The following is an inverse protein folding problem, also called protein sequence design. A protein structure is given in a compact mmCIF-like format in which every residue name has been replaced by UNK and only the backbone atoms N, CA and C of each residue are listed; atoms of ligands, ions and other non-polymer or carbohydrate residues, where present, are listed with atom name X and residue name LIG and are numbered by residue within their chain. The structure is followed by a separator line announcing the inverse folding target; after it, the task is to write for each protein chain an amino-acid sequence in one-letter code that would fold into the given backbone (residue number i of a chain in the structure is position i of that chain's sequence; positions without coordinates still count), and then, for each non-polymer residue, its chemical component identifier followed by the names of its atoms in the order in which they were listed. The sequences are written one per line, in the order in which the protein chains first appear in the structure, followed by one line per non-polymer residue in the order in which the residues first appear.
data_IF_652906574979
#
_entry.id   IF_652906574979
#
_cell.length_a   1.000
_cell.length_b   1.000
_cell.length_c   1.000
_cell.angle_alpha   90.00
_cell.angle_beta   90.00
_cell.angle_gamma   90.00
#
_symmetry.space_group_name_H-M   'P 1'
#
loop_
_entity.id
_entity.type
_entity.pdbx_description
1 polymer ?
#
# COMPACT_ATOMS: atom_id res chain seq x y z
N UNK A 1 1.17 -7.68 -71.07
CA UNK A 1 0.75 -8.11 -71.85
C UNK A 1 1.04 -10.07 -71.67
N UNK A 2 -0.51 -9.88 -71.30
CA UNK A 2 -1.02 -11.42 -71.13
C UNK A 2 -0.34 -11.99 -69.46
N UNK A 3 -1.44 -12.04 -68.75
CA UNK A 3 -3.26 -12.41 -68.70
C UNK A 3 -2.57 -14.03 -68.88
N UNK A 4 -3.62 -15.01 -67.82
CA UNK A 4 -4.97 -14.85 -67.12
C UNK A 4 -5.00 -16.13 -66.49
N UNK A 5 -5.97 -16.49 -65.54
CA UNK A 5 -6.68 -17.52 -64.77
C UNK A 5 -6.26 -17.45 -63.45
N UNK A 6 -7.14 -17.01 -62.19
CA UNK A 6 -8.47 -17.57 -61.94
C UNK A 6 -8.16 -19.06 -61.89
N UNK A 7 -9.11 -19.31 -61.13
CA UNK A 7 -10.13 -18.60 -59.52
C UNK A 7 -10.27 -20.63 -58.51
N UNK A 8 -10.63 -20.52 -57.44
CA UNK A 8 -11.93 -20.70 -56.70
C UNK A 8 -12.37 -20.66 -54.81
N UNK A 9 -13.21 -20.58 -54.84
CA UNK A 9 -13.33 -19.94 -53.45
C UNK A 9 -14.16 -21.31 -52.98
N UNK A 10 -13.95 -21.98 -51.72
CA UNK A 10 -15.27 -22.60 -50.87
C UNK A 10 -15.16 -22.29 -49.36
N UNK A 11 -16.44 -21.38 -48.91
CA UNK A 11 -16.51 -20.99 -48.36
C UNK A 11 -17.80 -21.94 -47.41
N UNK A 12 -17.34 -22.79 -46.06
CA UNK A 12 -18.31 -23.61 -45.56
C UNK A 12 -18.02 -23.70 -44.26
N UNK A 13 -19.01 -22.96 -44.01
CA UNK A 13 -19.74 -23.42 -42.68
C UNK A 13 -20.48 -24.49 -42.16
N UNK A 14 -20.26 -25.35 -41.45
CA UNK A 14 -21.49 -26.09 -40.89
C UNK A 14 -20.39 -26.34 -39.28
N UNK A 15 -21.58 -26.44 -38.16
CA UNK A 15 -22.98 -26.06 -37.53
C UNK A 15 -22.19 -26.83 -35.92
N UNK A 16 -23.65 -26.00 -35.61
CA UNK A 16 -23.36 -26.12 -34.01
C UNK A 16 -24.83 -26.96 -33.61
N UNK A 17 -23.83 -28.14 -32.79
CA UNK A 17 -24.86 -28.83 -32.28
C UNK A 17 -24.81 -28.65 -30.84
N UNK A 18 -26.28 -28.23 -30.05
CA UNK A 18 -27.10 -27.90 -28.74
C UNK A 18 -27.67 -29.24 -28.33
N UNK A 19 -27.71 -29.26 -27.10
CA UNK A 19 -28.03 -29.94 -26.37
C UNK A 19 -27.84 -31.53 -25.98
N UNK A 20 -27.40 -32.24 -24.41
CA UNK A 20 -28.49 -32.60 -23.70
C UNK A 20 -28.22 -32.50 -22.80
N UNK A 21 -29.11 -32.75 -21.87
CA UNK A 21 -29.64 -32.07 -20.46
C UNK A 21 -28.87 -33.07 -19.58
N UNK A 22 -28.64 -32.53 -18.62
CA UNK A 22 -28.51 -32.78 -16.91
C UNK A 22 -28.79 -31.97 -16.10
N UNK A 23 -30.11 -31.68 -15.54
CA UNK A 23 -30.47 -30.89 -14.42
C UNK A 23 -30.87 -31.73 -13.38
N UNK A 24 -30.62 -31.40 -12.02
CA UNK A 24 -31.19 -31.89 -10.67
C UNK A 24 -30.02 -32.39 -9.87
N UNK A 25 -29.39 -31.93 -8.71
CA UNK A 25 -30.30 -30.92 -7.60
C UNK A 25 -28.91 -31.77 -6.20
N UNK A 26 -28.84 -30.48 -5.60
CA UNK A 26 -28.47 -30.76 -4.47
C UNK A 26 -27.12 -30.94 -4.15
N UNK A 27 -26.33 -29.99 -4.14
CA UNK A 27 -25.37 -29.80 -3.15
C UNK A 27 -24.75 -28.48 -2.95
N UNK A 28 -25.41 -27.62 -1.97
CA UNK A 28 -25.58 -26.19 -1.29
C UNK A 28 -24.47 -26.15 -0.74
N UNK A 29 -23.76 -24.97 -0.51
CA UNK A 29 -22.70 -24.23 0.08
C UNK A 29 -21.21 -24.28 -0.36
N UNK A 30 -20.45 -23.82 -0.43
CA UNK A 30 -20.73 -22.23 -0.96
C UNK A 30 -19.84 -21.57 -1.99
N UNK A 31 -21.09 -21.14 -2.79
CA UNK A 31 -20.14 -20.61 -3.91
C UNK A 31 -19.91 -19.17 -3.79
N UNK A 32 -18.52 -18.67 -4.39
CA UNK A 32 -17.54 -17.47 -4.49
C UNK A 32 -18.08 -16.10 -4.43
N UNK A 33 -18.95 -15.57 -3.46
CA UNK A 33 -19.59 -14.50 -3.28
C UNK A 33 -18.32 -13.66 -3.82
N UNK A 34 -18.82 -13.15 -4.71
CA UNK A 34 -18.13 -11.89 -5.98
C UNK A 34 -18.27 -10.77 -4.88
N UNK A 35 -16.93 -10.44 -4.41
CA UNK A 35 -17.11 -9.34 -3.29
C UNK A 35 -17.50 -8.04 -4.53
N UNK A 36 -18.54 -7.82 -4.87
CA UNK A 36 -18.85 -6.62 -5.40
C UNK A 36 -17.78 -5.32 -4.47
N UNK A 37 -16.83 -5.02 -4.87
CA UNK A 37 -15.89 -3.99 -3.81
C UNK A 37 -17.04 -2.72 -4.42
N UNK A 38 -17.33 -2.21 -2.93
CA UNK A 38 -18.52 -0.95 -3.44
C UNK A 38 -17.46 -0.11 -3.49
N UNK A 39 -18.14 0.75 -4.26
CA UNK A 39 -17.05 1.64 -5.43
C UNK A 39 -16.55 3.38 -4.02
N UNK A 40 -17.74 2.77 -2.73
CA UNK A 40 -17.85 3.64 -1.85
C UNK A 40 -16.15 3.70 -1.36
N UNK A 41 -15.07 2.51 -1.00
CA UNK A 41 -14.16 2.70 -0.71
C UNK A 41 -12.79 2.62 -1.02
N UNK A 42 -12.89 2.44 -2.53
CA UNK A 42 -11.86 3.59 -3.11
C UNK A 42 -11.36 5.27 -3.21
N UNK A 43 -13.15 5.63 -2.72
CA UNK A 43 -13.48 6.87 -3.00
C UNK A 43 -12.57 7.74 -1.65
N UNK A 44 -13.35 6.73 -0.29
CA UNK A 44 -12.84 7.62 1.12
C UNK A 44 -11.25 7.48 1.20
N UNK A 45 -10.74 6.60 1.09
CA UNK A 45 -9.44 6.14 1.20
C UNK A 45 -8.07 7.60 0.28
N UNK A 46 -9.09 8.08 -1.19
CA UNK A 46 -8.51 8.63 -1.99
C UNK A 46 -8.76 9.86 -1.82
N UNK A 47 -9.66 10.40 -1.49
CA UNK A 47 -10.30 11.83 -1.03
C UNK A 47 -9.81 12.32 0.22
N UNK A 48 -9.09 11.78 1.03
CA UNK A 48 -8.32 12.25 2.26
C UNK A 48 -7.41 13.31 1.97
N UNK A 49 -7.58 14.52 1.38
CA UNK A 49 -7.61 15.67 1.22
C UNK A 49 -8.68 16.58 2.84
N UNK A 50 -9.35 15.81 3.24
CA UNK A 50 -9.85 16.17 4.41
C UNK A 50 -8.95 16.06 4.91
N UNK A 51 -8.42 16.61 6.38
CA UNK A 51 -8.00 16.93 7.20
C UNK A 51 -8.38 15.74 8.14
N UNK A 52 -6.97 15.09 9.37
CA UNK A 52 -7.26 14.14 9.98
C UNK A 52 -7.76 14.74 11.22
N UNK A 53 -9.18 15.57 11.12
CA UNK A 53 -9.27 16.14 12.41
C UNK A 53 -9.52 14.38 12.98
N UNK A 54 -8.70 14.17 14.18
CA UNK A 54 -9.02 13.44 14.94
C UNK A 54 -10.39 13.53 15.97
N UNK A 55 -11.45 12.82 15.74
CA UNK A 55 -12.60 13.37 16.76
C UNK A 55 -12.44 13.17 18.01
N UNK A 56 -11.31 12.96 19.13
CA UNK A 56 -11.46 12.92 20.06
C UNK A 56 -10.88 14.40 20.63
N UNK A 57 -11.76 14.90 21.53
CA UNK A 57 -11.26 16.08 22.39
C UNK A 57 -9.64 16.30 23.03
N UNK A 58 -8.65 16.26 21.87
CA UNK A 58 -7.20 16.52 22.54
C UNK A 58 -7.05 18.15 22.65
N UNK A 59 -7.55 18.44 23.99
CA UNK A 59 -7.08 20.32 23.93
C UNK A 59 -5.80 20.11 23.72
N UNK A 60 -5.48 20.56 22.24
CA UNK A 60 -3.90 21.05 22.17
C UNK A 60 -3.99 22.37 21.69
N UNK A 61 -2.96 22.91 22.53
CA UNK A 61 -2.61 24.44 22.98
C UNK A 61 -2.39 25.02 21.64
N UNK A 62 -3.55 26.39 21.23
CA UNK A 62 -3.36 27.03 20.57
C UNK A 62 -2.01 28.04 20.22
N UNK A 63 -0.53 27.71 19.80
CA UNK A 63 0.41 28.68 19.75
C UNK A 63 0.21 29.72 18.79
N UNK A 64 -0.36 30.69 19.04
CA UNK A 64 -0.46 31.71 17.63
C UNK A 64 1.14 32.28 18.35
N UNK A 65 2.22 32.21 17.34
CA UNK A 65 2.92 33.44 16.97
C UNK A 65 3.82 33.49 16.03
N UNK A 66 3.38 34.61 15.28
CA UNK A 66 4.65 35.19 13.99
C UNK A 66 5.71 35.26 14.96
N UNK A 67 7.09 34.48 14.36
CA UNK A 67 8.38 34.92 14.66
C UNK A 67 9.63 34.01 13.95
N UNK A 68 10.49 34.11 12.85
CA UNK A 68 11.61 33.70 12.44
C UNK A 68 11.72 32.20 12.22
N UNK A 69 12.48 31.64 11.73
CA UNK A 69 12.78 30.36 11.30
C UNK A 69 13.84 29.70 12.79
N UNK A 70 12.76 29.39 13.65
CA UNK A 70 13.39 28.42 14.55
C UNK A 70 13.29 26.76 14.28
N UNK A 71 14.30 26.26 13.75
CA UNK A 71 14.63 24.59 13.89
C UNK A 71 13.34 24.24 14.54
N UNK A 72 12.01 24.32 14.28
CA UNK A 72 11.21 23.47 14.35
C UNK A 72 11.38 22.08 14.14
N UNK A 73 12.05 21.48 15.73
CA UNK A 73 12.09 20.15 15.74
C UNK A 73 11.03 19.27 15.18
N UNK A 74 10.76 18.20 14.13
CA UNK A 74 9.93 17.51 14.12
C UNK A 74 9.45 16.75 15.38
N UNK A 75 8.23 16.84 15.48
CA UNK A 75 7.52 15.64 16.69
C UNK A 75 7.29 14.27 16.42
N UNK A 76 7.21 13.12 16.78
CA UNK A 76 6.82 12.34 16.43
C UNK A 76 5.69 12.12 16.02
N UNK A 77 4.22 12.88 16.53
CA UNK A 77 3.46 13.25 15.74
C UNK A 77 3.25 13.96 14.94
N UNK A 78 3.82 14.99 14.65
CA UNK A 78 4.10 16.07 13.72
C UNK A 78 4.32 15.02 12.30
N UNK A 79 5.28 13.98 12.04
CA UNK A 79 5.86 13.25 11.71
C UNK A 79 4.77 12.40 11.16
N UNK A 80 3.94 11.59 11.58
CA UNK A 80 3.08 10.57 11.73
C UNK A 80 1.94 11.09 10.72
N UNK A 81 1.83 12.53 11.52
CA UNK A 81 -0.03 12.93 10.66
C UNK A 81 0.38 14.05 9.53
N UNK A 82 1.71 14.11 9.37
CA UNK A 82 1.72 14.80 8.18
C UNK A 82 1.53 13.85 6.93
N UNK A 83 1.35 14.16 5.72
CA UNK A 83 0.59 13.31 4.26
C UNK A 83 1.54 13.47 2.94
N UNK A 84 2.54 14.59 3.44
CA UNK A 84 4.00 14.41 2.31
C UNK A 84 5.64 13.34 2.91
N UNK A 85 5.88 13.02 1.92
CA UNK A 85 7.14 12.42 2.21
C UNK A 85 8.26 13.36 2.91
N UNK A 86 8.69 12.95 4.12
CA UNK A 86 9.57 13.52 5.20
C UNK A 86 11.09 13.60 4.75
N UNK A 87 11.49 14.71 4.62
CA UNK A 87 13.00 15.06 4.44
C UNK A 87 13.61 14.47 5.28
N UNK A 88 15.17 14.27 5.08
CA UNK A 88 15.99 13.60 6.22
C UNK A 88 16.48 14.71 6.95
N UNK A 89 16.21 15.63 6.67
CA UNK A 89 16.51 16.60 8.22
C UNK A 89 15.20 16.74 9.09
N UNK A 90 13.99 16.11 8.90
CA UNK A 90 12.67 16.18 9.40
C UNK A 90 12.77 14.95 10.02
N UNK A 91 13.52 13.71 9.89
CA UNK A 91 13.43 12.74 10.48
C UNK A 91 14.95 12.43 11.29
N UNK A 92 15.94 12.99 10.83
CA UNK A 92 17.21 13.54 11.77
C UNK A 92 16.90 14.12 13.22
N UNK A 93 15.91 14.93 12.88
CA UNK A 93 15.53 16.22 14.26
C UNK A 93 14.63 15.36 14.96
N UNK A 94 14.07 14.26 14.64
CA UNK A 94 13.49 13.59 15.65
C UNK A 94 14.36 12.88 17.10
N UNK A 95 13.69 13.47 18.14
CA UNK A 95 14.51 13.62 19.58
C UNK A 95 14.63 11.88 20.34
N UNK A 96 13.75 11.71 19.79
CA UNK A 96 13.90 10.11 20.68
C UNK A 96 14.87 8.75 20.27
N UNK A 97 15.17 8.27 20.93
CA UNK A 97 16.39 7.74 20.96
C UNK A 97 15.45 6.14 20.42
N UNK A 98 14.42 5.59 20.95
CA UNK A 98 13.73 4.59 20.47
C UNK A 98 12.46 5.16 19.73
N UNK A 99 13.02 5.50 18.23
CA UNK A 99 11.82 5.57 17.51
C UNK A 99 10.64 5.11 17.42
N UNK A 100 10.85 3.90 17.18
CA UNK A 100 9.80 2.71 16.43
C UNK A 100 8.51 2.60 18.25
N UNK A 101 9.29 2.40 19.46
CA UNK A 101 8.54 2.70 20.78
C UNK A 101 7.34 3.91 20.87
N UNK A 102 8.32 5.17 20.19
CA UNK A 102 7.35 6.50 20.13
C UNK A 102 6.55 6.39 19.02
N UNK A 103 6.77 5.93 17.77
CA UNK A 103 5.92 6.00 16.62
C UNK A 103 4.74 4.42 16.79
N UNK A 104 4.72 4.05 17.95
CA UNK A 104 3.75 3.18 18.38
C UNK A 104 2.39 4.13 19.39
N UNK A 105 3.35 4.29 20.24
CA UNK A 105 2.47 4.94 20.91
C UNK A 105 1.74 6.45 20.10
N UNK A 106 1.71 6.64 19.39
CA UNK A 106 1.17 7.35 18.49
C UNK A 106 -0.16 6.25 17.55
N UNK A 107 0.66 5.22 17.00
CA UNK A 107 -0.56 4.64 16.06
C UNK A 107 -1.47 3.83 16.99
N UNK A 108 -1.00 3.72 18.45
CA UNK A 108 -1.69 3.24 19.49
C UNK A 108 -3.40 3.74 19.65
N UNK A 109 -3.36 4.78 19.11
CA UNK A 109 -4.17 5.75 19.89
C UNK A 109 -5.42 6.10 19.28
N UNK A 110 -5.09 5.31 17.90
CA UNK A 110 -6.45 5.24 16.76
C UNK A 110 -6.35 3.31 16.51
N UNK A 111 -7.72 3.20 15.96
CA UNK A 111 -8.14 1.85 15.46
C UNK A 111 -8.32 1.99 14.15
N UNK A 112 -8.26 0.45 14.08
CA UNK A 112 -9.08 -0.02 12.74
C UNK A 112 -8.25 0.25 11.30
N UNK A 113 -9.01 1.31 10.50
CA UNK A 113 -8.68 2.04 8.91
C UNK A 113 -7.70 3.07 9.30
N UNK A 114 -7.77 3.53 10.44
CA UNK A 114 -6.58 5.03 10.36
C UNK A 114 -5.37 4.81 11.45
N UNK A 115 -5.67 3.53 12.02
CA UNK A 115 -4.10 2.87 12.70
C UNK A 115 -3.51 2.50 11.51
N UNK A 116 -4.12 1.50 10.57
CA UNK A 116 -3.61 0.94 9.49
C UNK A 116 -2.96 1.85 8.70
N UNK A 117 -3.94 3.29 7.88
CA UNK A 117 -3.30 4.00 7.41
C UNK A 117 -1.89 4.79 8.01
N UNK A 118 -2.04 5.07 9.18
CA UNK A 118 -1.07 5.76 9.74
C UNK A 118 0.17 4.85 9.68
N UNK A 119 0.36 3.62 9.70
CA UNK A 119 1.19 2.78 10.01
C UNK A 119 1.93 2.46 8.42
N UNK A 120 0.69 2.41 7.32
CA UNK A 120 1.47 2.45 5.99
C UNK A 120 2.00 3.69 5.48
N UNK A 121 1.51 5.07 6.05
CA UNK A 121 1.96 6.21 5.85
C UNK A 121 3.58 6.11 6.28
N UNK A 122 3.50 6.09 7.21
CA UNK A 122 4.60 6.13 8.34
C UNK A 122 5.73 5.10 7.88
N UNK A 123 5.34 4.04 7.43
CA UNK A 123 6.34 3.11 6.40
C UNK A 123 6.48 3.51 5.17
N UNK A 124 5.87 3.83 5.28
CA UNK A 124 6.21 4.92 3.30
C UNK A 124 7.34 6.05 3.53
N UNK A 125 7.27 6.48 4.66
CA UNK A 125 7.74 7.90 4.89
C UNK A 125 9.42 7.64 5.19
N UNK A 126 9.52 6.36 6.11
CA UNK A 126 10.82 5.77 6.60
C UNK A 126 11.49 5.39 5.43
N UNK A 127 10.88 4.23 4.34
CA UNK A 127 10.86 3.93 3.40
C UNK A 127 11.72 4.45 2.13
N UNK A 128 10.97 5.99 2.01
CA UNK A 128 11.30 6.99 1.19
C UNK A 128 12.98 7.09 1.17
N UNK A 129 13.49 7.19 2.45
CA UNK A 129 14.91 8.23 3.26
C UNK A 129 15.54 6.46 3.19
N UNK A 130 15.27 5.31 2.69
CA UNK A 130 16.49 4.11 3.12
C UNK A 130 17.35 4.20 2.32
N UNK A 131 17.70 4.62 1.41
CA UNK A 131 19.28 5.00 0.59
C UNK A 131 20.36 5.68 1.29
N UNK A 132 19.36 6.66 2.07
CA UNK A 132 20.09 8.24 2.36
C UNK A 132 20.24 7.93 3.87
N UNK A 133 19.61 7.03 4.70
CA UNK A 133 19.51 6.79 6.43
C UNK A 133 20.03 5.49 6.33
N UNK A 134 20.38 4.69 6.89
CA UNK A 134 20.43 3.29 7.91
C UNK A 134 19.51 2.95 8.80
N UNK A 135 19.66 4.61 9.73
CA UNK A 135 18.40 4.24 11.04
C UNK A 135 17.12 4.59 10.11
N UNK A 136 16.64 5.13 9.44
CA UNK A 136 15.01 4.72 8.71
C UNK A 136 15.08 3.76 7.85
N UNK A 137 15.89 2.93 7.31
CA UNK A 137 16.20 1.55 6.45
C UNK A 137 15.52 0.69 7.87
N UNK A 138 16.35 0.95 9.23
CA UNK A 138 16.30 -0.24 9.83
C UNK A 138 14.97 0.26 10.94
N UNK A 139 13.98 1.39 10.63
CA UNK A 139 12.92 1.36 11.13
C UNK A 139 12.00 1.32 10.23
N UNK A 140 11.87 1.18 8.81
CA UNK A 140 11.40 1.53 7.73
C UNK A 140 10.85 -0.76 8.06
N UNK A 141 12.01 -1.26 8.01
CA UNK A 141 12.14 -2.94 8.14
C UNK A 141 11.26 -3.42 9.30
N UNK A 142 11.03 -2.60 10.33
CA UNK A 142 10.41 -2.83 11.69
C UNK A 142 9.03 -2.57 11.26
N UNK A 143 8.78 -1.23 10.75
CA UNK A 143 7.60 -0.83 10.59
C UNK A 143 6.82 -1.32 8.97
N UNK A 144 7.39 -2.30 8.55
CA UNK A 144 6.50 -2.76 7.38
C UNK A 144 6.28 -4.48 7.85
N UNK A 145 6.84 -4.83 9.00
CA UNK A 145 6.20 -6.02 9.91
C UNK A 145 5.11 -5.63 10.78
N UNK A 146 5.38 -4.62 11.45
CA UNK A 146 4.12 -4.20 11.95
C UNK A 146 2.86 -3.47 11.41
N UNK A 147 3.05 -3.19 10.63
CA UNK A 147 2.24 -3.10 8.95
C UNK A 147 1.50 -4.47 9.00
N UNK A 148 2.45 -5.14 8.57
CA UNK A 148 2.06 -6.41 7.81
C UNK A 148 1.10 -7.29 9.53
N UNK A 149 1.77 -7.73 10.44
CA UNK A 149 1.24 -8.22 11.54
C UNK A 149 -0.47 -7.46 11.68
N UNK A 150 -0.46 -5.97 11.85
CA UNK A 150 -1.05 -5.39 11.85
C UNK A 150 -2.66 -5.49 11.06
N UNK A 151 -2.47 -5.54 9.66
CA UNK A 151 -3.07 -5.83 8.60
C UNK A 151 -3.59 -7.40 8.55
N UNK A 152 -2.92 -8.70 8.89
CA UNK A 152 -3.15 -9.62 9.33
C UNK A 152 -3.99 -9.94 10.34
N UNK A 153 -3.77 -8.94 11.42
CA UNK A 153 -4.81 -8.99 13.21
C UNK A 153 -6.16 -8.47 12.34
N UNK A 154 -6.23 -7.50 11.66
CA UNK A 154 -6.95 -6.97 11.13
C UNK A 154 -8.36 -7.94 9.96
N UNK A 155 -7.35 -8.64 9.68
CA UNK A 155 -7.77 -9.29 8.16
C UNK A 155 -8.49 -8.41 7.12
N UNK A 156 -7.08 -7.28 6.92
CA UNK A 156 -7.12 -6.38 5.20
C UNK A 156 -5.83 -6.52 5.23
N UNK A 157 -5.45 -7.92 4.93
CA UNK A 157 -4.09 -8.26 4.53
C UNK A 157 -3.85 -7.63 2.73
N UNK A 158 -5.18 -8.04 1.75
CA UNK A 158 -5.41 -7.90 0.76
C UNK A 158 -4.93 -6.18 0.07
N UNK A 159 -6.02 -5.69 0.56
CA UNK A 159 -5.88 -4.37 0.66
C UNK A 159 -4.95 -3.50 1.14
N UNK A 160 -4.10 -3.92 2.01
CA UNK A 160 -3.11 -3.32 2.39
C UNK A 160 -1.64 -3.47 1.49
N UNK A 161 -1.84 -5.02 1.07
CA UNK A 161 -0.71 -5.37 -0.05
C UNK A 161 -0.98 -4.73 -1.43
N UNK A 162 -2.12 -4.43 -1.52
CA UNK A 162 -2.35 -3.70 -3.11
C UNK A 162 -2.00 -2.36 -3.22
N UNK A 163 -2.52 -1.53 -1.94
CA UNK A 163 -2.10 0.00 -1.37
C UNK A 163 -0.49 -0.07 -1.51
N UNK A 164 0.45 -1.17 -0.90
CA UNK A 164 1.59 -0.55 -0.83
C UNK A 164 2.08 -0.64 -2.08
N UNK A 165 1.78 -2.13 -2.58
CA UNK A 165 2.30 -2.44 -4.14
C UNK A 165 2.11 -0.58 -5.47
N UNK A 166 0.91 -0.32 -5.27
CA UNK A 166 0.55 0.85 -6.15
C UNK A 166 1.65 1.44 -5.61
N UNK A 167 1.87 2.20 -4.23
CA UNK A 167 2.35 3.33 -3.79
C UNK A 167 3.94 3.00 -4.38
N UNK A 168 4.49 1.69 -4.43
CA UNK A 168 5.65 1.57 -4.79
C UNK A 168 6.02 1.21 -6.07
N UNK A 169 4.77 1.61 -7.02
CA UNK A 169 4.63 1.49 -8.96
C UNK A 169 5.02 0.02 -9.06
N UNK A 170 4.55 -1.62 -8.10
CA UNK A 170 4.71 -2.47 -8.42
C UNK A 170 3.43 -2.96 -9.14
N UNK A 171 2.38 -2.51 -8.70
CA UNK A 171 0.60 -2.71 -9.16
C UNK A 171 0.08 -1.59 -9.75
N UNK A 172 -0.25 -1.54 -11.26
CA UNK A 172 -1.18 -0.71 -11.51
C UNK A 172 -2.18 -0.43 -10.75
N UNK A 173 -2.46 1.10 -11.37
CA UNK A 173 -4.35 1.68 -11.24
C UNK A 173 -4.41 1.70 -12.16
N UNK A 174 -6.18 1.34 -12.25
CA UNK A 174 -6.42 2.18 -13.45
C UNK A 174 -6.78 3.96 -13.33
N UNK A 175 -6.82 4.08 -12.39
CA UNK A 175 -6.66 5.84 -11.85
C UNK A 175 -5.39 6.27 -12.56
N UNK A 176 -4.97 7.08 -12.57
CA UNK A 176 -3.56 8.06 -13.09
C UNK A 176 -3.30 7.98 -11.76
N UNK A 177 -2.47 7.39 -11.16
CA UNK A 177 -1.71 7.14 -9.59
C UNK A 177 -0.31 7.47 -9.80
N UNK A 178 0.29 8.45 -9.14
CA UNK A 178 2.23 8.96 -9.21
C UNK A 178 1.84 8.98 -7.55
N UNK A 179 2.95 7.81 -7.11
CA UNK A 179 3.66 7.97 -5.74
C UNK A 179 3.97 9.26 -5.40
N UNK A 180 3.88 10.11 -4.20
CA UNK A 180 5.22 10.95 -3.76
C UNK A 180 6.20 10.90 -3.06
N UNK A 181 6.37 9.20 -3.20
CA UNK A 181 7.52 8.66 -2.21
C UNK A 181 8.75 8.61 -3.54
N UNK A 182 9.73 8.62 -3.11
CA UNK A 182 10.90 7.82 -3.70
C UNK A 182 10.98 6.26 -4.05
N UNK A 183 10.48 6.11 -5.14
CA UNK A 183 10.35 4.57 -5.51
C UNK A 183 11.38 3.66 -5.63
N UNK A 184 12.61 4.11 -5.74
CA UNK A 184 13.93 3.09 -5.59
C UNK A 184 14.12 2.91 -4.27
N UNK A 185 14.02 4.17 -3.43
CA UNK A 185 13.95 3.62 -1.78
C UNK A 185 13.29 3.23 -1.04
N UNK A 186 11.99 3.46 -1.46
CA UNK A 186 11.29 2.81 -1.14
C UNK A 186 11.28 1.02 -1.77
N UNK A 187 11.55 0.49 -2.63
CA UNK A 187 11.52 -0.28 -3.28
C UNK A 187 13.06 -1.30 -2.25
N UNK A 188 13.71 -0.95 -1.91
CA UNK A 188 15.27 -0.64 -1.81
C UNK A 188 15.17 -1.53 -0.17
N UNK A 189 14.16 -0.45 0.31
CA UNK A 189 13.65 -0.49 2.19
C UNK A 189 12.72 -2.53 1.90
N UNK A 190 11.65 -1.98 0.81
CA UNK A 190 11.18 -3.83 0.99
C UNK A 190 11.59 -4.98 0.72
N UNK A 191 13.42 -4.86 -0.12
CA UNK A 191 13.81 -5.66 -0.50
C UNK A 191 14.29 -6.40 0.71
N UNK A 192 15.11 -5.54 1.31
CA UNK A 192 15.72 -5.95 2.75
C UNK A 192 15.12 -6.12 3.95
N UNK A 193 13.72 -5.61 3.57
CA UNK A 193 12.33 -5.99 4.69
C UNK A 193 12.22 -7.81 4.49
N UNK A 194 12.19 -8.37 2.90
CA UNK A 194 11.92 -9.82 2.83
C UNK A 194 13.27 -10.17 3.29
N UNK A 195 14.33 -9.85 2.87
CA UNK A 195 15.63 -10.56 3.37
C UNK A 195 15.97 -11.03 4.87
N UNK A 196 15.22 -9.99 5.44
CA UNK A 196 15.86 -10.05 7.31
C UNK A 196 14.63 -10.19 7.97
N UNK A 197 13.07 -10.53 7.23
CA UNK A 197 12.58 -11.19 7.54
C UNK A 197 11.25 -12.45 7.15
N UNK A 198 12.67 -13.33 7.36
CA UNK A 198 11.80 -14.71 6.64
C UNK A 198 9.95 -14.53 6.87
N UNK A 199 10.44 -14.65 8.71
CA UNK A 199 9.54 -15.01 9.19
C UNK A 199 8.07 -13.84 9.30
N UNK A 200 8.19 -12.77 8.18
CA UNK A 200 6.84 -11.63 7.78
C UNK A 200 5.17 -12.91 8.34
N UNK A 201 4.59 -12.00 9.12
CA UNK A 201 3.50 -12.80 9.37
C UNK A 201 2.45 -13.45 8.38
N UNK A 202 2.52 -12.41 7.54
CA UNK A 202 1.47 -13.22 6.09
C UNK A 202 2.43 -13.89 5.11
N UNK A 203 2.60 -14.80 4.78
CA UNK A 203 3.43 -15.66 3.93
C UNK A 203 2.84 -15.51 2.52
N UNK A 204 1.26 -15.08 2.38
CA UNK A 204 0.85 -14.32 1.38
C UNK A 204 1.52 -13.47 0.71
N UNK A 205 1.12 -11.97 1.75
CA UNK A 205 1.85 -10.61 1.47
C UNK A 205 3.28 -11.03 0.96
N UNK A 206 4.22 -11.51 2.11
CA UNK A 206 5.33 -11.71 1.64
C UNK A 206 5.39 -12.07 0.18
N UNK A 207 4.98 -13.65 -0.21
CA UNK A 207 5.36 -14.02 -1.79
C UNK A 207 4.94 -13.41 -2.41
N UNK A 208 4.12 -12.27 -2.29
CA UNK A 208 3.55 -11.49 -3.26
C UNK A 208 4.52 -10.57 -3.48
N UNK A 209 4.60 -9.69 -2.76
CA UNK A 209 6.17 -8.76 -2.48
C UNK A 209 7.09 -8.77 -3.28
N UNK A 210 7.83 -10.51 -2.95
CA UNK A 210 9.05 -11.43 -3.69
C UNK A 210 8.46 -10.94 -5.41
N UNK A 211 7.18 -11.59 -5.50
CA UNK A 211 6.87 -11.93 -6.96
C UNK A 211 6.99 -10.30 -7.95
N UNK A 212 6.41 -9.65 -7.49
CA UNK A 212 6.20 -7.90 -8.17
C UNK A 212 7.43 -7.39 -7.97
N UNK A 213 8.28 -7.07 -6.87
CA UNK A 213 9.79 -7.08 -7.19
C UNK A 213 10.37 -7.45 -7.92
N UNK A 214 10.58 -9.40 -7.99
CA UNK A 214 11.38 -9.70 -9.06
C UNK A 214 10.90 -9.26 -10.65
N UNK A 215 9.58 -9.19 -10.91
CA UNK A 215 8.94 -8.85 -12.14
C UNK A 215 9.47 -7.64 -12.67
N UNK A 216 9.90 -6.37 -11.83
CA UNK A 216 10.38 -5.07 -11.49
C UNK A 216 11.29 -5.06 -11.87
N UNK A 217 12.25 -6.56 -11.29
CA UNK A 217 13.60 -6.13 -11.87
C UNK A 217 14.28 -6.83 -12.81
N UNK A 218 13.74 -7.47 -13.92
CA UNK A 218 13.63 -8.39 -15.18
C UNK A 218 13.75 -7.44 -15.96
#
# INVERSE_FOLDING_TARGET
DDEDDEDDDDETTEDVDEDDDYQDEDADEDADEAYVTSQAFTTNLFNANESFNADKNLLFGKTTSTEKPITTNTTIETFCLSQKPCTIEAFESLQEEDKLAAFKSIFEQFTDDNRLLLLIFTTLKCAHLSESSPAALELAKALYKETVDYAVQTKQERRVLNYILMQLGLLRSEEKFTSPYDLKSCRYALRETLKTNPQLSSEHMRNAFNVFLQQFDG
#
